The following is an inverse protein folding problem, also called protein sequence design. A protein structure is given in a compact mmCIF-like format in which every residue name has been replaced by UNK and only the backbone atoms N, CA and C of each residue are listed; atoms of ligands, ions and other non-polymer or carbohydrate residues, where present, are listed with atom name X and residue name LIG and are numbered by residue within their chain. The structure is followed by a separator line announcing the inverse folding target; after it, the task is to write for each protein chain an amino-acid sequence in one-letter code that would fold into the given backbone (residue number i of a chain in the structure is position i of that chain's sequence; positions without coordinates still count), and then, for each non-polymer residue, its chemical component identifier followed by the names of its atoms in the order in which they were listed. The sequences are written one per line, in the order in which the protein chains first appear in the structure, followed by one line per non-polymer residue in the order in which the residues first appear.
data_IF_809374794586
#
_entry.id   IF_809374794586
#
_cell.length_a   1.000
_cell.length_b   1.000
_cell.length_c   1.000
_cell.angle_alpha   90.00
_cell.angle_beta   90.00
_cell.angle_gamma   90.00
#
_symmetry.space_group_name_H-M   'P 1'
#
loop_
_entity.id
_entity.type
_entity.pdbx_description
1 polymer ?
#
# COMPACT_ATOMS: atom_id res chain seq x y z
N UNK A 1 -4.59 -4.70 -2.26
CA UNK A 1 -3.59 -5.48 -1.46
C UNK A 1 -4.37 -6.97 -0.60
N UNK A 2 -5.53 -6.90 -0.44
CA UNK A 2 -6.07 -7.80 0.20
C UNK A 2 -5.35 -9.32 0.19
N UNK A 3 -5.51 -9.69 -1.17
CA UNK A 3 -4.92 -11.14 -1.63
C UNK A 3 -3.12 -11.01 -0.99
N UNK A 4 -2.41 -9.71 -1.41
CA UNK A 4 -1.28 -10.30 -1.16
C UNK A 4 -0.82 -9.97 0.26
N UNK A 5 -1.69 -9.31 0.91
CA UNK A 5 -1.74 -9.45 2.12
C UNK A 5 -2.06 -11.11 3.04
N UNK A 6 -2.93 -11.42 2.54
CA UNK A 6 -3.12 -13.10 2.96
C UNK A 6 -2.28 -14.13 2.52
N UNK A 7 -1.47 -14.06 1.46
CA UNK A 7 -0.40 -14.52 0.86
C UNK A 7 0.53 -14.28 2.28
N UNK A 8 0.60 -13.36 2.04
CA UNK A 8 2.19 -12.52 3.28
C UNK A 8 1.84 -13.37 4.43
N UNK A 9 0.18 -13.27 5.49
CA UNK A 9 0.37 -13.78 5.98
C UNK A 9 0.55 -15.26 6.53
N UNK A 10 -0.01 -15.93 5.61
CA UNK A 10 -0.34 -17.27 5.37
C UNK A 10 1.10 -17.70 5.57
N UNK A 11 2.17 -17.10 4.90
CA UNK A 11 3.75 -17.46 4.96
C UNK A 11 4.02 -17.03 6.17
N UNK A 12 4.15 -16.12 6.89
CA UNK A 12 4.37 -15.92 8.28
C UNK A 12 4.07 -16.70 9.17
N UNK A 13 2.57 -17.26 8.77
CA UNK A 13 1.93 -17.89 10.37
C UNK A 13 2.93 -19.44 10.40
N UNK A 14 3.18 -19.78 8.71
CA UNK A 14 3.81 -21.13 8.98
C UNK A 14 5.46 -20.86 9.18
N UNK A 15 6.30 -19.96 8.78
CA UNK A 15 7.31 -19.60 9.45
C UNK A 15 7.62 -19.17 10.72
N UNK A 16 7.01 -18.96 11.34
CA UNK A 16 6.66 -17.80 12.71
C UNK A 16 6.29 -18.97 13.78
N UNK A 17 4.78 -20.03 13.29
CA UNK A 17 4.28 -20.81 14.21
C UNK A 17 3.22 -20.18 14.86
N UNK A 18 3.23 -19.07 14.31
CA UNK A 18 2.14 -18.23 14.91
C UNK A 18 0.98 -18.20 14.57
N UNK A 19 -0.39 -17.63 14.52
CA UNK A 19 -1.61 -16.85 14.42
C UNK A 19 -0.96 -15.41 13.65
N UNK A 20 -1.71 -15.57 12.36
CA UNK A 20 -1.27 -14.20 11.48
C UNK A 20 -2.10 -13.75 11.15
N UNK A 21 -3.45 -12.76 11.91
CA UNK A 21 -4.18 -12.03 11.30
C UNK A 21 -4.86 -11.06 9.88
N UNK A 22 -5.45 -11.20 9.20
CA UNK A 22 -5.71 -9.97 8.08
C UNK A 22 -6.69 -9.16 8.31
N UNK A 23 -6.53 -7.85 9.01
CA UNK A 23 -7.39 -7.00 9.12
C UNK A 23 -7.61 -6.00 7.87
N UNK A 24 -8.17 -5.96 7.56
CA UNK A 24 -8.73 -4.95 6.13
C UNK A 24 -9.35 -4.00 6.52
N UNK A 25 -8.19 -3.01 6.91
CA UNK A 25 -8.80 -1.20 6.86
C UNK A 25 -8.72 -0.13 6.00
N UNK A 26 -9.82 -0.59 4.96
CA UNK A 26 -9.95 -0.21 3.14
C UNK A 26 -10.65 2.15 4.06
N UNK A 27 -10.70 2.73 2.87
CA UNK A 27 -10.76 4.56 3.04
C UNK A 27 -9.81 5.01 2.42
N UNK A 28 -10.10 6.13 2.23
CA UNK A 28 -9.09 7.16 2.03
C UNK A 28 -7.77 7.12 1.24
N UNK A 29 -7.84 5.95 0.53
CA UNK A 29 -6.47 5.45 0.03
C UNK A 29 -5.67 5.39 1.11
N UNK A 30 -6.06 4.13 0.99
CA UNK A 30 -5.13 3.10 2.70
C UNK A 30 -4.76 4.68 4.00
N UNK A 31 -5.27 5.61 3.88
CA UNK A 31 -4.75 6.51 4.96
C UNK A 31 -5.15 5.64 6.20
N UNK A 32 -6.88 5.42 6.84
CA UNK A 32 -7.09 4.62 7.32
C UNK A 32 -6.29 3.58 8.08
N UNK A 33 -5.67 2.57 7.34
CA UNK A 33 -4.77 1.42 7.84
C UNK A 33 -3.40 1.93 8.36
N UNK A 34 -3.03 2.88 7.34
CA UNK A 34 -1.64 3.50 7.78
C UNK A 34 -1.93 4.16 9.28
N UNK A 35 -2.75 4.99 9.41
CA UNK A 35 -2.37 5.86 10.24
C UNK A 35 -2.84 5.07 11.21
N UNK A 36 -3.69 3.80 11.55
CA UNK A 36 -3.83 2.49 12.48
C UNK A 36 -2.58 2.00 13.30
N UNK A 37 -1.82 1.65 11.71
CA UNK A 37 -0.28 0.98 11.89
C UNK A 37 0.76 1.99 12.54
N UNK A 38 0.79 2.99 11.95
CA UNK A 38 1.54 4.28 12.93
C UNK A 38 1.42 4.60 14.22
N UNK A 39 -0.03 4.12 15.01
CA UNK A 39 0.06 4.13 16.04
C UNK A 39 -0.25 3.24 16.67
N UNK A 40 -0.24 2.16 16.16
CA UNK A 40 0.31 0.45 17.02
C UNK A 40 1.47 0.67 17.73
N UNK A 41 1.22 -0.20 19.01
CA UNK A 41 2.46 -0.58 19.51
C UNK A 41 3.71 -0.69 18.78
N UNK A 42 4.70 -0.37 18.84
CA UNK A 42 5.92 -0.87 18.29
C UNK A 42 6.75 -1.87 18.67
N UNK A 43 6.24 -3.02 18.72
CA UNK A 43 7.00 -4.14 19.23
C UNK A 43 6.57 -5.59 18.18
N UNK A 44 6.09 -5.07 16.68
CA UNK A 44 6.59 -5.71 15.92
C UNK A 44 5.55 -6.99 15.88
N UNK A 45 4.24 -6.62 15.87
CA UNK A 45 3.32 -7.57 16.20
C UNK A 45 2.15 -7.11 15.12
N UNK A 46 2.38 -5.78 14.79
CA UNK A 46 1.37 -5.10 13.89
C UNK A 46 2.15 -4.74 12.75
N UNK A 47 1.69 -5.23 11.76
CA UNK A 47 2.42 -4.94 10.39
C UNK A 47 1.52 -4.21 8.94
N UNK A 48 2.10 -3.24 8.44
CA UNK A 48 1.07 -2.80 7.56
C UNK A 48 1.76 -3.45 5.82
N UNK A 49 0.41 -3.78 4.90
CA UNK A 49 0.60 -4.16 3.78
C UNK A 49 0.20 -3.01 2.95
N UNK A 50 1.05 -2.32 2.39
CA UNK A 50 0.52 -1.09 1.58
C UNK A 50 1.29 -1.33 0.17
N UNK A 51 0.99 -0.61 -1.04
CA UNK A 51 1.70 -0.33 -2.12
C UNK A 51 2.38 1.29 -2.37
N UNK A 52 2.11 2.12 -3.49
CA UNK A 52 2.75 3.44 -4.02
C UNK A 52 1.76 4.09 -3.74
N UNK A 53 0.49 4.44 -3.28
CA UNK A 53 0.11 5.42 -1.97
C UNK A 53 0.24 5.43 -1.09
N UNK A 54 0.96 4.75 -0.04
CA UNK A 54 1.87 5.52 0.85
C UNK A 54 2.85 6.56 0.55
N UNK A 55 3.59 6.67 -0.35
CA UNK A 55 4.30 7.75 -0.92
C UNK A 55 3.76 8.79 -1.58
N UNK A 56 2.74 8.37 -2.66
CA UNK A 56 2.03 9.06 -3.18
C UNK A 56 1.21 9.81 -2.21
N UNK A 57 0.49 9.33 -1.34
CA UNK A 57 -0.32 10.37 0.09
C UNK A 57 0.90 11.55 0.86
N UNK A 58 1.85 10.74 0.73
CA UNK A 58 2.85 11.95 1.63
C UNK A 58 2.44 13.38 1.17
N UNK A 59 2.55 13.18 -0.35
CA UNK A 59 2.26 14.63 -1.50
C UNK A 59 0.98 15.15 -1.61
N UNK A 60 0.29 14.26 -1.99
CA UNK A 60 -0.92 14.85 -2.75
C UNK A 60 -1.81 14.97 -1.23
N UNK A 61 -1.56 14.59 0.00
CA UNK A 61 -2.96 14.90 1.33
C UNK A 61 -1.97 15.45 2.13
N UNK A 62 -2.50 16.63 2.51
CA UNK A 62 -1.76 17.97 2.71
C UNK A 62 -1.83 17.95 4.14
N UNK A 63 -2.76 16.93 4.94
CA UNK A 63 -2.77 16.83 6.34
C UNK A 63 -3.30 15.49 6.51
N UNK A 64 -1.69 14.93 6.75
CA UNK A 64 -1.90 13.05 7.04
C UNK A 64 -1.94 13.14 8.20
N UNK A 65 -2.59 12.33 9.24
CA UNK A 65 -2.53 11.98 10.59
C UNK A 65 -1.58 11.51 11.22
N UNK A 66 -0.17 11.06 9.95
CA UNK A 66 0.77 10.23 10.29
C UNK A 66 2.04 10.67 9.63
N UNK A 67 2.84 10.90 9.82
CA UNK A 67 4.56 10.81 9.47
C UNK A 67 5.38 9.28 8.83
N UNK A 68 4.87 8.88 7.71
CA UNK A 68 5.54 7.59 7.00
C UNK A 68 6.67 7.20 7.38
N UNK A 69 7.70 8.48 7.78
CA UNK A 69 9.35 8.61 7.65
C UNK A 69 9.78 8.03 8.84
N UNK A 70 8.70 8.97 9.85
CA UNK A 70 9.30 8.39 10.91
C UNK A 70 8.51 7.22 12.13
N UNK A 71 7.38 7.16 11.68
CA UNK A 71 6.30 6.21 12.45
C UNK A 71 6.40 4.89 12.01
N UNK A 72 6.93 4.87 10.66
CA UNK A 72 7.24 3.44 10.11
C UNK A 72 8.24 2.87 9.67
N UNK A 73 8.54 1.64 10.08
CA UNK A 73 10.12 1.16 9.64
C UNK A 73 9.46 -0.10 8.35
N UNK A 74 10.51 0.31 7.61
CA UNK A 74 10.43 -1.16 6.22
C UNK A 74 10.68 -1.88 6.72
N UNK A 75 10.40 -3.31 6.06
CA UNK A 75 10.83 -4.64 6.40
C UNK A 75 10.90 -4.91 4.94
N UNK A 76 10.47 -5.19 4.27
CA UNK A 76 10.32 -5.62 2.52
C UNK A 76 9.72 -5.33 1.68
N UNK A 77 10.11 -5.24 0.60
CA UNK A 77 9.51 -5.19 -0.89
C UNK A 77 9.05 -6.74 -1.11
N UNK A 78 7.55 -6.90 -0.94
CA UNK A 78 6.61 -8.05 -1.36
C UNK A 78 7.10 -8.44 -2.39
N UNK A 79 6.72 -7.33 -3.70
CA UNK A 79 6.51 -7.74 -4.64
C UNK A 79 6.49 -6.15 -5.75
N UNK A 80 6.54 -6.03 -7.04
CA UNK A 80 6.75 -4.86 -7.78
C UNK A 80 5.01 -5.12 -9.04
N UNK A 81 5.04 -4.19 -9.38
CA UNK A 81 3.61 -3.98 -10.56
C UNK A 81 3.82 -2.92 -11.25
N UNK A 82 4.01 -2.86 -12.21
CA UNK A 82 4.12 -2.02 -13.15
C UNK A 82 2.77 -1.63 -13.71
N UNK A 83 2.84 -0.26 -13.90
CA UNK A 83 1.70 0.59 -13.97
C UNK A 83 1.17 0.76 -16.25
N UNK A 84 0.13 0.17 -16.04
CA UNK A 84 -0.05 0.50 -17.75
C UNK A 84 -0.98 1.60 -17.98
N UNK A 85 -0.87 2.65 -18.73
CA UNK A 85 -1.68 3.56 -18.94
C UNK A 85 -2.54 2.88 -20.34
N UNK A 86 -3.63 3.00 -19.95
CA UNK A 86 -5.30 2.66 -21.12
C UNK A 86 -6.07 3.64 -21.35
N UNK A 87 -6.59 3.41 -22.58
CA UNK A 87 -7.18 4.57 -23.11
C UNK A 87 -8.28 3.76 -23.65
N UNK A 88 -9.61 4.47 -23.63
CA UNK A 88 -11.30 3.62 -24.46
C UNK A 88 -10.41 3.95 -26.21
N UNK A 89 -10.76 2.85 -26.96
CA UNK A 89 -10.58 2.65 -28.37
C UNK A 89 -11.02 4.03 -29.18
N UNK A 90 -12.11 4.41 -28.87
CA UNK A 90 -12.50 5.79 -29.26
C UNK A 90 -11.09 6.79 -29.12
N UNK A 91 -10.46 6.97 -28.06
CA UNK A 91 -9.17 8.42 -28.21
C UNK A 91 -8.70 7.53 -29.55
N UNK A 92 -8.09 8.95 -29.80
CA UNK A 92 -7.33 8.30 -31.19
C UNK A 92 -5.78 8.69 -31.07
N UNK A 93 -5.48 8.65 -29.96
CA UNK A 93 -3.97 8.68 -29.08
C UNK A 93 -3.59 7.28 -29.45
N UNK A 94 -2.39 7.38 -29.89
CA UNK A 94 -1.37 6.26 -29.83
C UNK A 94 -0.19 5.74 -29.33
N UNK A 95 0.44 6.93 -28.64
CA UNK A 95 1.49 7.25 -27.99
C UNK A 95 1.19 8.76 -26.63
N UNK A 96 1.76 8.48 -25.93
CA UNK A 96 1.18 9.69 -24.18
C UNK A 96 1.54 10.94 -25.05
N UNK A 97 2.44 11.24 -26.19
CA UNK A 97 2.78 12.68 -26.76
C UNK A 97 1.28 12.53 -27.34
N UNK A 98 0.63 12.57 -28.54
CA UNK A 98 -0.85 12.05 -29.29
C UNK A 98 -1.76 12.55 -27.68
N UNK A 99 -1.69 12.24 -26.84
CA UNK A 99 -2.84 12.10 -25.62
C UNK A 99 -2.72 13.23 -25.26
N UNK A 100 -1.32 14.09 -24.95
CA UNK A 100 -1.30 15.40 -24.02
C UNK A 100 -1.50 16.64 -25.28
N UNK A 101 -1.32 16.13 -26.50
CA UNK A 101 -1.68 17.44 -27.26
C UNK A 101 -3.36 17.75 -27.52
#
# INVERSE_FOLDING_TARGET
NDIVGRIVAQKLAEGLKQTVVVDNRGGAGGTIGTDMTAKAPADGYTMLVNNISLAVNATLIPKLPYDALRQLAPVSIIGRQPNILVVHPGVKAKNVKELLD
#
